data_IF_568155130228
#
_entry.id   IF_568155130228
#
_cell.length_a   1.000
_cell.length_b   1.000
_cell.length_c   1.000
_cell.angle_alpha   90.00
_cell.angle_beta   90.00
_cell.angle_gamma   90.00
#
_symmetry.space_group_name_H-M   'P 1'
#
loop_
_entity.id
_entity.type
_entity.pdbx_description
1 polymer ?
#
# COMPACT_ATOMS: atom_id res chain seq x y z
N UNK A 1 5.44 3.88 54.84
CA UNK A 1 5.81 4.81 53.56
C UNK A 1 4.65 4.57 52.76
N UNK A 2 4.66 5.83 51.97
CA UNK A 2 2.92 6.75 51.44
C UNK A 2 2.84 5.73 50.32
N UNK A 3 1.48 5.34 50.23
CA UNK A 3 0.97 4.34 48.72
C UNK A 3 0.58 6.40 47.72
N UNK A 4 1.18 5.68 46.18
CA UNK A 4 0.73 6.21 45.35
C UNK A 4 -0.65 5.80 44.67
N UNK A 5 -1.47 6.04 44.24
CA UNK A 5 -2.58 5.95 43.61
C UNK A 5 -3.03 7.01 42.90
N UNK A 6 -2.67 7.42 40.95
CA UNK A 6 -2.64 7.98 40.72
C UNK A 6 -4.24 7.95 39.92
N UNK A 7 -5.50 8.25 39.88
CA UNK A 7 -6.72 8.03 39.32
C UNK A 7 -6.86 8.92 38.02
N UNK A 8 -6.77 8.65 36.83
CA UNK A 8 -6.46 9.68 36.19
C UNK A 8 -8.11 9.38 34.97
N UNK A 9 -8.98 10.22 35.07
CA UNK A 9 -10.50 10.68 35.03
C UNK A 9 -10.11 10.36 33.01
N UNK A 10 -10.75 9.32 32.52
CA UNK A 10 -10.44 9.89 31.44
C UNK A 10 -12.21 10.57 30.73
N UNK A 11 -12.38 11.75 30.83
CA UNK A 11 -13.59 11.97 29.67
C UNK A 11 -13.33 12.69 28.54
N UNK A 12 -13.83 11.28 27.60
CA UNK A 12 -14.67 12.07 26.24
C UNK A 12 -15.85 11.98 25.99
N UNK A 13 -16.22 13.31 25.98
CA UNK A 13 -17.38 13.60 25.16
C UNK A 13 -17.95 13.22 23.72
N UNK A 14 -19.02 12.78 23.49
CA UNK A 14 -19.60 12.02 22.56
C UNK A 14 -20.13 13.51 21.54
N UNK A 15 -19.51 13.53 20.80
CA UNK A 15 -20.54 14.49 19.95
C UNK A 15 -20.65 13.74 18.37
N UNK A 16 -21.76 13.56 18.39
CA UNK A 16 -22.91 13.03 17.57
C UNK A 16 -23.12 14.20 16.39
N UNK A 17 -22.29 14.27 14.82
CA UNK A 17 -23.05 15.12 14.04
C UNK A 17 -23.86 14.35 12.74
N UNK A 18 -25.24 14.64 13.61
CA UNK A 18 -26.48 14.43 12.24
C UNK A 18 -26.67 15.33 11.37
N UNK A 19 -26.46 15.44 10.65
CA UNK A 19 -26.37 16.58 9.20
C UNK A 19 -27.11 15.83 7.83
N UNK A 20 -28.19 16.06 7.63
CA UNK A 20 -28.76 15.97 5.72
C UNK A 20 -28.71 16.53 4.76
N UNK A 21 -28.72 15.81 3.76
CA UNK A 21 -29.25 16.49 2.58
C UNK A 21 -29.18 17.01 1.71
N UNK A 22 -29.41 17.21 0.50
CA UNK A 22 -30.09 17.65 -1.33
C UNK A 22 -28.60 18.17 -1.36
N UNK A 23 -28.13 18.05 -2.36
CA UNK A 23 -29.20 17.64 -3.73
C UNK A 23 -28.88 18.82 -4.45
N UNK A 24 -27.97 19.11 -5.80
CA UNK A 24 -27.93 19.65 -6.88
C UNK A 24 -27.48 19.54 -8.19
N UNK A 25 -28.47 18.69 -9.61
CA UNK A 25 -27.97 18.92 -10.65
C UNK A 25 -27.24 20.18 -11.54
N UNK A 26 -26.31 20.67 -12.00
CA UNK A 26 -26.21 20.89 -13.44
C UNK A 26 -25.37 20.45 -14.36
N UNK A 27 -26.48 20.21 -15.54
CA UNK A 27 -26.06 19.60 -16.86
C UNK A 27 -25.84 20.90 -17.66
N UNK A 28 -24.22 20.38 -18.34
CA UNK A 28 -23.77 21.11 -19.12
C UNK A 28 -23.29 20.02 -20.47
N UNK A 29 -24.50 20.30 -21.59
CA UNK A 29 -24.90 19.41 -22.48
C UNK A 29 -23.29 20.11 -23.67
N UNK A 30 -22.49 19.19 -24.16
CA UNK A 30 -21.98 19.48 -25.42
C UNK A 30 -21.64 18.61 -26.24
N UNK A 31 -22.29 18.44 -27.34
CA UNK A 31 -22.19 17.80 -28.41
C UNK A 31 -20.83 17.44 -29.23
N UNK A 32 -20.97 16.15 -29.46
CA UNK A 32 -20.21 15.89 -30.77
C UNK A 32 -19.29 15.16 -31.50
N UNK A 33 -19.01 14.31 -31.95
CA UNK A 33 -18.35 13.57 -32.68
C UNK A 33 -17.50 12.32 -32.29
N UNK A 34 -17.67 10.98 -31.93
CA UNK A 34 -17.88 10.53 -33.08
C UNK A 34 -16.69 8.85 -33.67
N UNK A 35 -16.95 8.05 -32.88
CA UNK A 35 -16.32 6.79 -33.04
C UNK A 35 -16.85 5.75 -32.05
N UNK A 36 -18.29 5.07 -32.95
CA UNK A 36 -18.08 3.55 -31.24
C UNK A 36 -16.99 2.82 -31.76
N UNK A 37 -16.17 2.55 -30.67
CA UNK A 37 -15.85 1.55 -30.33
C UNK A 37 -16.70 0.66 -29.48
N UNK A 38 -16.90 -0.72 -29.77
CA UNK A 38 -17.75 -1.52 -28.94
C UNK A 38 -16.53 -2.23 -28.80
N UNK A 39 -15.90 -1.89 -27.64
CA UNK A 39 -14.49 -2.50 -26.85
C UNK A 39 -15.76 -3.30 -25.65
N UNK A 40 -15.95 -4.52 -26.03
CA UNK A 40 -16.46 -5.57 -25.33
C UNK A 40 -15.17 -5.44 -23.96
N UNK A 41 -15.79 -5.24 -23.28
CA UNK A 41 -15.14 -5.32 -21.72
C UNK A 41 -15.22 -6.56 -21.37
N UNK A 42 -14.89 -7.74 -21.92
CA UNK A 42 -14.69 -8.54 -21.33
C UNK A 42 -13.96 -8.91 -20.17
N UNK A 43 -14.22 -9.43 -19.13
CA UNK A 43 -12.54 -9.59 -18.18
C UNK A 43 -11.77 -10.23 -19.11
N UNK A 44 -11.08 -8.88 -18.85
CA UNK A 44 -9.32 -9.96 -19.09
C UNK A 44 -9.15 -11.18 -18.38
N UNK A 45 -8.90 -12.52 -19.42
CA UNK A 45 -8.62 -13.53 -18.39
C UNK A 45 -7.02 -13.48 -17.58
N UNK A 46 -7.02 -13.96 -16.72
CA UNK A 46 -5.60 -13.95 -15.84
C UNK A 46 -3.94 -14.32 -16.73
N UNK A 47 -3.66 -13.00 -17.23
CA UNK A 47 -2.51 -13.67 -17.74
C UNK A 47 -1.27 -14.56 -17.01
N UNK A 48 -0.48 -15.53 -17.89
CA UNK A 48 -0.06 -16.90 -17.47
C UNK A 48 0.57 -16.25 -15.89
N UNK A 49 1.13 -16.67 -14.99
CA UNK A 49 1.96 -16.16 -14.21
C UNK A 49 3.17 -15.77 -14.68
N UNK A 50 3.58 -15.03 -14.88
CA UNK A 50 5.12 -14.08 -15.65
C UNK A 50 5.51 -14.36 -14.25
N UNK A 51 7.00 -14.42 -14.58
CA UNK A 51 7.64 -14.59 -12.95
C UNK A 51 7.69 -13.20 -12.21
N UNK A 52 7.35 -13.09 -11.23
CA UNK A 52 6.90 -12.13 -10.40
C UNK A 52 8.33 -11.34 -10.32
N UNK A 53 8.56 -9.79 -11.22
CA UNK A 53 9.67 -8.99 -10.90
C UNK A 53 10.52 -9.07 -9.68
N UNK A 54 11.42 -9.07 -9.32
CA UNK A 54 12.35 -8.76 -8.16
C UNK A 54 12.55 -10.21 -7.22
N UNK A 55 13.38 -9.33 -6.17
CA UNK A 55 13.81 -10.30 -4.91
C UNK A 55 12.64 -11.08 -3.76
N UNK A 56 11.66 -11.77 -3.99
CA UNK A 56 10.85 -12.50 -2.94
C UNK A 56 11.26 -12.55 -1.27
N UNK A 57 11.18 -12.07 -0.64
CA UNK A 57 11.80 -12.18 0.80
C UNK A 57 11.03 -12.86 1.60
N UNK A 58 9.44 -13.02 0.88
CA UNK A 58 8.59 -13.92 2.04
C UNK A 58 7.24 -13.73 2.52
N UNK A 59 6.47 -14.99 2.43
CA UNK A 59 5.45 -15.29 2.67
C UNK A 59 4.99 -14.64 4.49
N UNK A 60 4.28 -13.76 4.61
CA UNK A 60 3.61 -13.68 6.43
C UNK A 60 2.04 -14.43 6.31
N UNK A 61 1.76 -15.09 7.29
CA UNK A 61 0.50 -15.08 7.68
C UNK A 61 -0.01 -13.75 8.77
N UNK A 62 -0.82 -13.02 8.61
CA UNK A 62 -1.60 -12.12 9.57
C UNK A 62 -3.15 -12.40 9.54
N UNK A 63 -3.67 -12.44 10.40
CA UNK A 63 -5.34 -12.95 11.00
C UNK A 63 -6.12 -13.41 9.65
N UNK A 64 -5.23 -14.71 9.51
CA UNK A 64 -5.66 -15.38 8.19
C UNK A 64 -5.48 -14.72 6.89
N UNK A 65 -4.96 -13.52 6.77
CA UNK A 65 -4.50 -13.33 5.14
C UNK A 65 -2.97 -13.24 5.10
N UNK A 66 -2.94 -13.87 3.86
CA UNK A 66 -1.50 -13.64 3.37
C UNK A 66 -0.63 -12.43 3.07
N UNK A 67 0.53 -11.94 3.52
CA UNK A 67 1.12 -10.89 3.02
C UNK A 67 2.59 -11.51 2.32
N UNK A 68 2.65 -11.64 1.07
CA UNK A 68 3.81 -11.84 0.07
C UNK A 68 4.63 -10.65 -0.17
N UNK A 69 5.62 -10.78 0.10
CA UNK A 69 6.20 -9.46 0.26
C UNK A 69 7.79 -9.94 -1.23
N UNK A 70 8.29 -8.72 -1.77
CA UNK A 70 9.26 -8.53 -2.86
C UNK A 70 9.77 -7.10 -2.98
N UNK A 71 10.90 -7.55 -3.27
CA UNK A 71 11.88 -6.24 -3.45
C UNK A 71 12.51 -5.75 -5.06
N UNK A 72 11.85 -5.60 -5.45
CA UNK A 72 12.68 -4.83 -6.78
C UNK A 72 14.08 -3.92 -6.61
N UNK A 73 14.79 -4.54 -7.61
CA UNK A 73 15.72 -3.47 -7.34
C UNK A 73 15.86 -2.49 -8.08
N UNK A 74 16.51 -1.55 -8.44
CA UNK A 74 16.06 -0.29 -9.15
C UNK A 74 15.95 -0.84 -10.34
N UNK A 75 16.70 -1.51 -11.15
CA UNK A 75 16.72 -1.83 -12.54
C UNK A 75 15.42 -2.62 -12.94
N UNK A 76 15.03 -3.22 -11.89
CA UNK A 76 14.07 -4.00 -12.14
C UNK A 76 12.44 -3.11 -12.07
N UNK A 77 12.98 -2.26 -10.73
CA UNK A 77 11.49 -0.85 -10.69
C UNK A 77 11.53 -0.21 -12.13
N UNK A 78 12.80 0.37 -12.53
CA UNK A 78 12.43 1.46 -13.89
C UNK A 78 12.29 0.81 -14.97
N UNK A 79 12.17 -0.51 -14.97
CA UNK A 79 11.85 -1.31 -15.97
C UNK A 79 10.43 -1.46 -15.48
N UNK A 80 9.46 -1.87 -14.72
CA UNK A 80 8.17 -2.25 -14.41
C UNK A 80 7.32 -1.32 -13.80
N UNK A 81 7.90 0.29 -13.99
CA UNK A 81 7.65 1.56 -13.58
C UNK A 81 7.59 2.65 -14.96
N UNK A 82 8.25 2.12 -16.07
CA UNK A 82 9.13 3.25 -17.14
C UNK A 82 8.12 4.45 -17.30
N UNK A 83 6.46 3.47 -17.83
CA UNK A 83 5.51 4.70 -18.11
C UNK A 83 5.20 5.47 -16.58
N UNK A 84 5.85 5.32 -15.23
CA UNK A 84 5.22 6.25 -14.22
C UNK A 84 6.29 6.85 -13.84
N UNK A 85 7.43 6.90 -14.68
CA UNK A 85 8.97 7.70 -14.02
C UNK A 85 8.64 9.40 -13.86
N UNK A 86 8.57 9.95 -13.46
CA UNK A 86 9.08 11.37 -13.13
C UNK A 86 7.25 11.85 -12.94
N UNK A 87 6.50 11.27 -12.67
CA UNK A 87 5.28 11.70 -11.88
C UNK A 87 5.42 11.70 -10.48
N UNK A 88 4.80 12.66 -9.61
CA UNK A 88 4.40 12.64 -8.10
C UNK A 88 3.14 11.86 -8.09
N UNK A 89 3.61 11.04 -7.03
CA UNK A 89 2.60 10.33 -6.87
C UNK A 89 3.07 9.66 -5.16
N UNK A 90 2.00 9.05 -3.96
CA UNK A 90 2.47 8.24 -2.80
C UNK A 90 3.09 7.51 -3.60
N UNK A 91 3.90 7.34 -2.49
CA UNK A 91 5.65 6.01 -2.36
C UNK A 91 6.59 6.02 -3.56
N UNK A 92 6.39 7.39 -4.68
CA UNK A 92 7.42 7.27 -5.36
C UNK A 92 8.52 8.37 -5.10
N UNK A 93 9.53 8.16 -4.74
CA UNK A 93 10.81 9.04 -4.65
C UNK A 93 11.35 9.64 -6.02
N UNK A 94 11.30 10.97 -6.24
CA UNK A 94 12.20 11.31 -7.60
C UNK A 94 13.54 11.44 -7.00
N UNK A 95 14.11 11.58 -8.38
CA UNK A 95 15.74 11.40 -8.73
C UNK A 95 16.21 10.23 -8.18
N UNK A 96 17.73 10.27 -7.90
CA UNK A 96 18.61 8.81 -8.08
C UNK A 96 18.85 8.90 -7.00
N UNK A 97 18.35 9.09 -5.85
CA UNK A 97 18.65 8.28 -4.46
C UNK A 97 17.36 6.96 -4.53
N UNK A 98 16.54 6.53 -4.93
CA UNK A 98 16.20 5.51 -5.30
C UNK A 98 16.94 4.12 -5.16
N UNK A 99 17.10 3.37 -4.53
CA UNK A 99 17.68 1.98 -4.08
C UNK A 99 16.56 0.82 -4.90
N UNK A 100 15.82 1.06 -4.64
CA UNK A 100 14.78 -0.38 -4.91
C UNK A 100 12.88 0.31 -4.68
N UNK A 101 12.39 -0.71 -5.13
CA UNK A 101 10.97 -0.38 -4.97
C UNK A 101 10.43 -1.74 -4.22
N UNK A 102 10.08 -1.48 -2.61
CA UNK A 102 8.98 -2.65 -2.24
C UNK A 102 7.89 -2.72 -2.05
N UNK A 103 7.27 -3.60 -2.46
CA UNK A 103 5.99 -4.27 -2.61
C UNK A 103 5.47 -5.10 -1.69
N UNK A 104 3.91 -4.75 -1.20
CA UNK A 104 3.49 -6.04 -0.68
C UNK A 104 2.58 -6.75 -1.18
N UNK A 105 2.10 -7.45 -1.34
CA UNK A 105 0.75 -8.04 -2.08
C UNK A 105 0.15 -8.57 -0.58
N UNK A 106 -1.63 -8.48 -0.58
CA UNK A 106 -2.17 -8.89 0.21
C UNK A 106 -3.54 -10.03 -0.67
N UNK A 107 -3.55 -11.16 0.15
CA UNK A 107 -4.28 -11.92 -0.27
C UNK A 107 -5.29 -12.77 0.84
N UNK A 108 -6.35 -12.38 0.71
CA UNK A 108 -6.97 -13.37 1.73
C UNK A 108 -6.97 -15.23 2.22
N UNK A 109 -7.50 -15.66 2.60
CA UNK A 109 -7.28 -17.30 3.19
C UNK A 109 -7.40 -18.03 1.61
N UNK A 110 -8.38 -17.83 0.67
CA UNK A 110 -8.52 -18.49 -0.88
C UNK A 110 -7.27 -17.95 -1.71
N UNK A 111 -6.34 -16.98 -1.19
CA UNK A 111 -5.54 -16.42 -1.77
C UNK A 111 -5.77 -15.14 -3.14
N UNK A 112 -7.28 -15.14 -3.05
CA UNK A 112 -7.40 -13.67 -3.43
C UNK A 112 -6.96 -12.40 -3.32
N UNK A 113 -6.92 -11.68 -3.96
CA UNK A 113 -6.19 -10.25 -3.83
C UNK A 113 -7.15 -9.05 -2.81
N UNK A 114 -6.60 -8.56 -1.95
CA UNK A 114 -7.51 -7.87 -0.88
C UNK A 114 -7.34 -6.35 -1.53
N UNK A 115 -7.88 -5.51 -1.11
CA UNK A 115 -7.70 -4.26 -1.45
C UNK A 115 -7.55 -3.38 -0.22
N UNK A 116 -6.67 -2.64 0.02
CA UNK A 116 -6.80 -1.67 1.16
C UNK A 116 -5.84 -0.13 0.63
N UNK A 117 -5.71 0.03 2.24
CA UNK A 117 -4.31 1.25 2.33
C UNK A 117 -3.44 0.77 3.09
N UNK A 118 -2.19 0.77 2.48
CA UNK A 118 -1.04 0.57 3.45
C UNK A 118 0.10 1.76 2.99
N UNK A 119 1.00 1.55 4.36
CA UNK A 119 1.82 1.92 4.66
C UNK A 119 3.01 1.22 5.83
N UNK A 120 4.38 1.51 5.21
CA UNK A 120 5.46 0.92 5.70
C UNK A 120 6.33 2.21 6.38
N UNK A 121 6.89 1.70 7.81
CA UNK A 121 7.69 2.53 8.42
C UNK A 121 9.23 1.67 8.23
N UNK A 122 10.29 2.40 8.00
CA UNK A 122 11.35 1.27 7.34
C UNK A 122 12.64 1.59 8.54
N UNK A 123 12.97 1.41 9.22
CA UNK A 123 14.15 1.58 9.95
C UNK A 123 15.65 1.12 8.86
N UNK A 124 16.65 1.81 9.01
CA UNK A 124 18.06 1.36 8.97
C UNK A 124 18.87 1.58 9.68
N UNK A 125 20.31 0.29 9.45
CA UNK A 125 20.83 0.10 9.96
C UNK A 125 21.62 1.15 11.58
N UNK A 126 21.43 2.51 10.55
CA UNK A 126 21.85 3.49 11.45
C UNK A 126 20.69 4.21 12.10
N UNK A 127 19.52 3.21 12.39
CA UNK A 127 18.15 3.39 13.16
C UNK A 127 17.14 4.32 12.84
N UNK A 128 17.64 4.94 11.97
CA UNK A 128 16.91 6.19 11.18
C UNK A 128 15.84 5.74 10.54
N UNK A 129 14.29 6.28 10.59
CA UNK A 129 13.00 5.75 10.51
C UNK A 129 12.09 6.98 9.00
N UNK A 130 11.81 6.20 8.36
CA UNK A 130 11.39 7.09 7.27
C UNK A 130 9.71 6.13 6.98
N UNK A 131 8.75 7.15 7.15
CA UNK A 131 7.49 6.58 6.60
C UNK A 131 6.90 6.49 5.56
N UNK A 132 6.08 5.88 4.41
CA UNK A 132 5.85 5.91 3.20
C UNK A 132 4.77 5.58 3.23
N UNK A 133 3.68 6.27 2.31
CA UNK A 133 2.03 5.33 2.13
C UNK A 133 2.67 5.03 0.76
N UNK A 134 2.05 3.75 0.49
CA UNK A 134 2.11 2.84 -0.70
C UNK A 134 1.28 3.38 -1.93
N UNK A 135 1.51 3.08 -3.05
CA UNK A 135 0.52 3.04 -4.37
C UNK A 135 -0.08 1.14 -4.74
N UNK A 136 -1.32 1.45 -4.74
CA UNK A 136 -1.72 -0.29 -5.21
C UNK A 136 -1.51 0.23 -6.75
N UNK A 137 -0.74 -0.93 -7.03
CA UNK A 137 -0.41 -1.09 -8.56
C UNK A 137 -0.79 -2.78 -8.97
N UNK A 138 -1.21 -3.18 -9.68
CA UNK A 138 -1.71 -4.57 -10.11
C UNK A 138 -1.40 -5.77 -9.15
N UNK A 139 -2.25 -5.75 -8.23
CA UNK A 139 -2.89 -6.23 -7.00
C UNK A 139 -1.60 -6.29 -5.81
N UNK A 140 -0.50 -5.20 -5.84
CA UNK A 140 0.52 -4.50 -4.76
C UNK A 140 0.08 -3.29 -4.33
N UNK A 141 1.03 -3.60 -3.03
CA UNK A 141 1.34 -2.21 -2.57
C UNK A 141 3.03 -1.67 -2.54
N UNK A 142 2.88 -0.98 -3.51
CA UNK A 142 4.60 -0.44 -3.16
C UNK A 142 4.81 0.69 -3.27
N UNK A 143 6.21 0.95 -2.67
CA UNK A 143 6.86 2.55 -2.21
C UNK A 143 8.10 2.47 -2.82
N UNK A 144 8.96 3.16 -3.20
CA UNK A 144 10.20 3.52 -3.70
C UNK A 144 10.84 3.54 -2.12
N UNK A 145 12.36 2.86 -1.64
CA UNK A 145 13.02 2.53 -1.45
C UNK A 145 14.54 3.10 -1.05
N UNK A 146 14.87 3.44 0.24
CA UNK A 146 16.29 3.87 -0.09
C UNK A 146 17.11 3.33 1.17
N UNK A 147 17.98 2.50 0.70
CA UNK A 147 18.22 1.20 1.43
C UNK A 147 19.91 0.93 0.84
N UNK A 148 20.30 2.48 0.86
CA UNK A 148 21.62 2.58 0.50
C UNK A 148 22.94 1.98 1.57
N UNK A 149 22.83 1.56 2.59
CA UNK A 149 23.69 1.47 3.58
C UNK A 149 23.56 -0.18 3.72
N UNK A 150 24.98 -0.88 3.96
CA UNK A 150 24.71 -2.36 4.30
C UNK A 150 24.54 -2.83 5.29
N UNK A 151 23.38 -3.94 5.78
CA UNK A 151 22.53 -4.44 6.66
C UNK A 151 21.24 -4.74 6.85
N UNK A 152 21.09 -4.74 7.74
CA UNK A 152 19.59 -5.35 8.11
C UNK A 152 18.61 -3.96 8.12
N UNK A 153 17.46 -4.11 7.49
CA UNK A 153 16.41 -3.00 7.10
C UNK A 153 15.23 -3.56 8.04
N UNK A 154 14.28 -2.80 8.76
CA UNK A 154 13.47 -3.35 9.93
C UNK A 154 12.26 -2.69 8.75
N UNK A 155 11.51 -3.28 8.40
CA UNK A 155 9.99 -2.72 7.58
C UNK A 155 8.83 -3.11 8.38
N UNK A 156 8.26 -2.33 9.40
CA UNK A 156 7.11 -2.78 9.84
C UNK A 156 5.89 -2.18 8.67
N UNK A 157 5.35 -3.04 8.27
CA UNK A 157 3.95 -3.17 7.71
C UNK A 157 2.65 -2.52 8.05
N UNK A 158 1.68 -1.57 8.20
CA UNK A 158 0.16 -1.36 8.44
C UNK A 158 -0.55 -1.47 7.26
N UNK A 159 -1.47 -2.40 7.21
CA UNK A 159 -2.53 -2.37 6.06
C UNK A 159 -3.66 -1.96 6.65
N UNK A 160 -4.79 -1.36 6.37
CA UNK A 160 -5.94 -1.16 6.38
C UNK A 160 -6.84 -2.05 5.51
N UNK A 161 -7.84 -3.09 5.66
CA UNK A 161 -8.44 -3.63 4.48
C UNK A 161 -9.31 -3.72 4.81
N UNK A 162 -10.26 -3.52 3.63
CA UNK A 162 -11.78 -3.14 3.85
C UNK A 162 -12.46 -4.52 3.01
N UNK A 163 -13.25 -5.47 3.50
CA UNK A 163 -14.01 -6.66 3.52
C UNK A 163 -15.96 -6.49 3.86
N UNK A 164 -16.39 -7.33 3.28
CA UNK A 164 -17.86 -7.03 3.40
C UNK A 164 -18.35 -7.88 5.22
N UNK A 165 -17.49 -8.07 5.83
CA UNK A 165 -17.26 -7.97 7.41
C UNK A 165 -17.03 -6.54 8.19
N UNK A 166 -16.80 -5.71 7.03
CA UNK A 166 -15.83 -4.31 7.78
C UNK A 166 -14.26 -3.83 7.47
N UNK A 167 -14.04 -3.26 8.30
CA UNK A 167 -12.22 -2.93 8.22
C UNK A 167 -11.42 -3.65 8.97
N UNK A 168 -10.59 -3.96 8.54
CA UNK A 168 -9.38 -4.60 9.49
C UNK A 168 -8.00 -4.39 9.36
N UNK A 169 -7.71 -4.01 10.26
CA UNK A 169 -5.84 -3.51 10.51
C UNK A 169 -5.11 -4.64 10.51
N UNK A 170 -3.74 -4.68 9.20
CA UNK A 170 -3.23 -5.95 9.75
C UNK A 170 -2.00 -5.03 10.00
N UNK A 171 -0.88 -5.72 10.88
CA UNK A 171 0.07 -5.32 11.51
C UNK A 171 1.12 -6.62 11.32
N UNK A 172 2.75 -5.96 10.49
CA UNK A 172 3.71 -7.27 10.48
C UNK A 172 4.84 -6.43 10.46
N UNK A 173 5.97 -7.34 10.76
CA UNK A 173 7.07 -6.15 11.02
C UNK A 173 7.94 -7.70 10.01
N UNK A 174 9.08 -7.40 9.20
CA UNK A 174 9.89 -8.53 8.57
C UNK A 174 11.58 -7.57 8.85
N UNK A 175 12.41 -8.31 8.24
CA UNK A 175 13.76 -7.79 8.19
C UNK A 175 14.33 -7.89 6.71
N UNK A 176 14.85 -7.32 5.98
CA UNK A 176 15.64 -6.95 4.53
C UNK A 176 16.95 -7.02 4.73
N UNK A 177 17.79 -7.92 4.26
CA UNK A 177 18.80 -7.83 4.03
C UNK A 177 19.33 -6.96 2.62
N UNK A 178 19.75 -5.62 3.14
CA UNK A 178 21.22 -5.56 1.80
C UNK A 178 22.28 -5.30 2.09
#
# INVERSE_FOLDING_TARGET
>A
MKNFRFSTLALIAILAFLGANLGMAAEADHHGHGAVITASSAPAKPAPAAKEPGKVIGDHKVKGYILHYVLLSRAERDIVMKDMLGMEMAGMIQGNEVTGHFIVFIKDAAGKPVSGEVGFMITGPDKKTVKTLTMGMNNGYGADVIMKQKGAYIVKVKAKVTTAKGAETLTDTITVKN
#
